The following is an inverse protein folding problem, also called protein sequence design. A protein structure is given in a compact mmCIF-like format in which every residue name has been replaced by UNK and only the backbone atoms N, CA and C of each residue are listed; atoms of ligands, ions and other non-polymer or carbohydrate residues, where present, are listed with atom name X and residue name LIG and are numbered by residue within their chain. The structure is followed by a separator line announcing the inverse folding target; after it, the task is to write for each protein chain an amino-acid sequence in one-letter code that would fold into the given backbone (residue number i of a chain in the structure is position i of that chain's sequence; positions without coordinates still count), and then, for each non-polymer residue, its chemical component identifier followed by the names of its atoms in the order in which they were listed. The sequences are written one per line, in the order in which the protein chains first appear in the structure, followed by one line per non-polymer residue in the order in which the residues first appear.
data_IF_722813755833
#
_entry.id   IF_722813755833
#
_cell.length_a   1.000
_cell.length_b   1.000
_cell.length_c   1.000
_cell.angle_alpha   90.00
_cell.angle_beta   90.00
_cell.angle_gamma   90.00
#
_symmetry.space_group_name_H-M   'P 1'
#
loop_
_entity.id
_entity.type
_entity.pdbx_description
1 polymer ?
#
# COMPACT_ATOMS: atom_id res chain seq x y z
N UNK A 1 2.26 -12.88 -10.99
CA UNK A 1 1.41 -13.09 -12.07
C UNK A 1 1.48 -11.93 -13.15
N UNK A 2 1.98 -11.90 -14.29
CA UNK A 2 2.21 -10.91 -15.05
C UNK A 2 1.10 -11.88 -16.17
N UNK A 3 0.01 -11.00 -16.35
CA UNK A 3 -1.21 -11.76 -17.77
C UNK A 3 -1.03 -10.48 -18.16
N UNK A 4 -0.65 -10.58 -19.75
CA UNK A 4 -1.21 -9.78 -20.58
C UNK A 4 -2.12 -10.97 -21.88
N UNK A 5 -3.55 -10.56 -22.18
CA UNK A 5 -4.26 -11.51 -22.93
C UNK A 5 -4.71 -10.45 -24.40
N UNK A 6 -4.52 -11.37 -25.48
CA UNK A 6 -4.19 -10.56 -26.58
C UNK A 6 -5.41 -10.39 -27.25
N UNK A 7 -5.94 -10.97 -26.90
CA UNK A 7 -7.73 -11.27 -27.19
C UNK A 7 -8.87 -9.98 -26.72
N UNK A 8 -8.59 -9.67 -25.46
CA UNK A 8 -9.45 -9.21 -24.86
C UNK A 8 -9.00 -8.67 -24.11
N UNK A 9 -7.46 -7.95 -24.46
CA UNK A 9 -6.62 -6.65 -23.22
C UNK A 9 -6.36 -6.67 -22.11
N UNK A 10 -7.33 -7.64 -21.40
CA UNK A 10 -6.66 -7.59 -20.07
C UNK A 10 -5.37 -7.42 -19.58
N UNK A 11 -5.13 -6.69 -18.70
CA UNK A 11 -3.50 -6.67 -17.98
C UNK A 11 -3.32 -6.71 -17.00
N UNK A 12 -2.81 -7.40 -15.98
CA UNK A 12 -2.57 -7.48 -14.80
C UNK A 12 -1.19 -7.82 -14.26
N UNK A 13 -0.60 -7.65 -13.23
CA UNK A 13 0.44 -7.11 -12.95
C UNK A 13 0.42 -7.69 -11.05
N UNK A 14 0.62 -8.85 -10.42
CA UNK A 14 -0.12 -8.68 -9.44
C UNK A 14 1.39 -9.58 -8.70
N UNK A 15 1.34 -9.29 -7.43
CA UNK A 15 2.45 -10.44 -6.53
C UNK A 15 1.62 -11.09 -5.31
N UNK A 16 1.30 -12.46 -5.25
CA UNK A 16 0.99 -13.30 -4.95
C UNK A 16 1.95 -13.94 -4.12
N UNK A 17 1.38 -13.85 -2.60
CA UNK A 17 2.40 -14.69 -1.49
C UNK A 17 2.08 -16.35 -1.79
N UNK A 18 3.41 -16.75 -2.06
CA UNK A 18 3.36 -18.38 -1.86
C UNK A 18 3.16 -19.07 -1.01
N UNK A 19 3.37 -18.53 0.37
CA UNK A 19 3.07 -18.93 1.65
C UNK A 19 1.21 -18.19 1.98
N UNK A 20 1.59 -19.15 3.05
CA UNK A 20 0.02 -18.68 3.79
C UNK A 20 -0.28 -17.32 4.80
N UNK A 21 -0.72 -16.78 5.19
CA UNK A 21 -0.82 -15.88 6.13
C UNK A 21 0.35 -16.28 7.26
N UNK A 22 1.07 -14.73 7.40
CA UNK A 22 2.22 -15.04 8.30
C UNK A 22 1.28 -15.23 9.83
N UNK A 23 2.34 -15.64 11.17
CA UNK A 23 1.50 -15.87 12.00
C UNK A 23 1.47 -14.20 12.55
N UNK A 24 1.99 -13.45 12.38
CA UNK A 24 2.09 -11.89 13.20
C UNK A 24 1.70 -11.01 11.47
N UNK A 25 0.83 -10.10 12.36
CA UNK A 25 0.98 -9.27 11.35
C UNK A 25 2.43 -7.83 11.24
N UNK A 26 2.41 -7.59 10.06
CA UNK A 26 3.65 -6.36 10.31
C UNK A 26 3.72 -5.02 9.91
N UNK A 27 4.09 -3.78 10.61
CA UNK A 27 4.21 -2.68 10.38
C UNK A 27 5.62 -2.07 10.12
N UNK A 28 5.50 -1.39 8.73
CA UNK A 28 6.88 -0.85 8.48
C UNK A 28 6.74 0.76 8.69
N UNK A 29 7.55 1.44 9.32
CA UNK A 29 7.68 2.94 9.59
C UNK A 29 8.33 3.44 9.07
N UNK A 30 8.66 3.66 7.35
CA UNK A 30 9.86 4.46 7.12
C UNK A 30 9.84 6.10 6.71
N UNK A 31 11.13 6.76 7.67
CA UNK A 31 11.23 8.25 7.69
C UNK A 31 12.23 8.33 6.74
N UNK A 32 11.30 9.53 5.56
CA UNK A 32 11.87 9.41 3.91
C UNK A 32 12.64 11.42 4.66
N UNK A 33 14.00 10.89 4.45
CA UNK A 33 14.72 12.29 4.74
C UNK A 33 15.64 12.39 3.40
N UNK A 34 15.94 11.38 2.42
CA UNK A 34 16.13 12.30 1.27
C UNK A 34 15.86 10.90 -0.12
N UNK A 35 16.39 11.52 -1.38
CA UNK A 35 15.77 10.94 -2.61
C UNK A 35 15.71 9.69 -2.45
N UNK A 36 17.14 9.02 -1.85
CA UNK A 36 17.37 7.58 -1.87
C UNK A 36 16.50 6.78 -1.05
N UNK A 37 15.92 7.45 0.22
CA UNK A 37 14.61 6.80 0.77
C UNK A 37 13.55 6.35 -0.06
N UNK A 38 13.34 6.96 -1.22
CA UNK A 38 12.29 7.27 -2.16
C UNK A 38 12.87 6.17 -3.10
N UNK A 39 14.15 5.29 -3.25
CA UNK A 39 14.53 4.26 -4.39
C UNK A 39 14.33 3.17 -4.00
N UNK A 40 13.95 3.26 -2.47
CA UNK A 40 13.36 1.64 -1.51
C UNK A 40 12.65 1.08 -1.69
N UNK A 41 13.47 -0.39 -2.75
CA UNK A 41 11.77 -1.21 -3.17
C UNK A 41 11.06 -1.73 -2.13
N UNK A 42 10.21 -1.92 -2.67
CA UNK A 42 8.47 -1.75 -2.19
C UNK A 42 7.83 -3.07 -2.41
N UNK A 43 7.37 -4.06 -1.68
CA UNK A 43 6.39 -5.09 -2.39
C UNK A 43 4.98 -5.02 -1.28
N UNK A 44 4.20 -4.05 -2.22
CA UNK A 44 2.44 -4.22 -1.24
C UNK A 44 2.26 -5.40 -1.25
N UNK A 45 1.60 -5.86 -0.49
CA UNK A 45 -0.20 -6.77 -0.41
C UNK A 45 -0.86 -6.31 -0.76
N UNK A 46 -2.23 -7.50 -0.66
CA UNK A 46 -3.29 -6.85 -0.82
C UNK A 46 -3.76 -6.45 0.48
N UNK A 47 -3.88 -6.99 1.07
CA UNK A 47 -4.49 -6.83 2.74
C UNK A 47 -3.45 -5.50 3.57
N UNK A 48 -2.44 -4.70 2.55
CA UNK A 48 -1.58 -3.57 3.04
C UNK A 48 -2.37 -2.29 3.14
N UNK A 49 -2.38 -1.51 4.00
CA UNK A 49 -2.60 -0.17 3.87
C UNK A 49 -1.22 0.59 4.40
N UNK A 50 -1.70 1.24 3.45
CA UNK A 50 -0.30 2.39 3.20
C UNK A 50 -0.71 3.72 3.74
N UNK A 51 -0.12 4.45 4.67
CA UNK A 51 -0.20 5.68 5.42
C UNK A 51 1.06 6.83 5.11
N UNK A 52 0.06 7.82 4.68
CA UNK A 52 1.41 9.28 4.53
C UNK A 52 1.15 10.34 6.24
N UNK A 53 1.75 10.25 7.29
CA UNK A 53 1.34 10.98 7.77
C UNK A 53 0.92 12.69 7.39
N UNK A 54 1.82 12.96 7.17
CA UNK A 54 2.04 14.38 6.93
C UNK A 54 1.41 15.20 6.18
N UNK A 55 0.71 13.93 5.46
CA UNK A 55 -0.10 15.07 4.25
C UNK A 55 -1.37 14.37 4.56
N UNK A 56 -1.34 13.47 5.45
CA UNK A 56 -3.13 12.77 5.74
C UNK A 56 -3.53 12.17 4.91
N UNK A 57 -2.51 11.37 4.16
CA UNK A 57 -3.16 10.46 2.93
C UNK A 57 -2.87 8.78 3.92
N UNK A 58 -4.66 8.33 3.40
CA UNK A 58 -4.57 6.85 3.58
C UNK A 58 -4.99 6.09 2.38
N UNK A 59 -4.51 5.37 2.15
CA UNK A 59 -4.71 4.28 1.48
C UNK A 59 -5.25 2.80 1.99
N UNK A 60 -6.58 2.64 1.52
CA UNK A 60 -7.06 1.47 1.95
C UNK A 60 -6.48 0.06 1.47
N UNK A 61 -6.85 -1.13 2.22
CA UNK A 61 -6.41 -2.65 1.70
C UNK A 61 -7.38 -2.72 0.26
N UNK A 62 -6.65 -3.32 -0.42
CA UNK A 62 -6.96 -3.95 -1.70
C UNK A 62 -6.85 -2.80 -2.72
N UNK A 63 -6.81 -1.45 -2.81
CA UNK A 63 -6.55 -0.45 -3.20
C UNK A 63 -5.15 -0.51 -3.93
N UNK A 64 -4.87 -0.39 -5.35
CA UNK A 64 -3.69 -0.67 -6.55
C UNK A 64 -3.68 -2.28 -6.97
N UNK A 65 -4.07 -3.15 -6.05
CA UNK A 65 -3.67 -4.52 -5.54
C UNK A 65 -2.35 -4.49 -5.28
N UNK A 66 -1.40 -5.90 -5.29
CA UNK A 66 -0.13 -6.43 -5.19
C UNK A 66 0.80 -6.33 -5.94
N UNK A 67 1.84 -5.46 -5.66
CA UNK A 67 2.50 -5.08 -7.06
C UNK A 67 4.33 -4.84 -5.94
N UNK A 68 5.14 -5.03 -6.94
CA UNK A 68 6.63 -5.05 -6.30
C UNK A 68 6.74 -3.60 -7.26
N UNK A 69 7.79 -2.48 -6.69
CA UNK A 69 7.55 -1.20 -6.67
C UNK A 69 8.39 -0.79 -5.81
N UNK A 70 8.77 0.82 -5.95
CA UNK A 70 9.57 1.41 -5.30
C UNK A 70 8.82 2.47 -4.25
N UNK A 71 9.56 2.91 -3.25
CA UNK A 71 8.73 3.92 -2.63
C UNK A 71 8.25 5.35 -3.62
N UNK A 72 8.66 5.59 -4.31
CA UNK A 72 8.53 6.57 -5.50
C UNK A 72 7.57 6.30 -6.40
N UNK A 73 7.13 4.93 -6.66
CA UNK A 73 7.10 4.36 -7.54
C UNK A 73 5.41 4.46 -7.17
N UNK A 74 4.88 4.06 -5.71
CA UNK A 74 3.38 3.84 -5.13
C UNK A 74 2.99 5.04 -5.29
N UNK A 75 3.99 6.41 -4.72
CA UNK A 75 3.54 7.62 -4.43
C UNK A 75 2.91 8.02 -6.17
N UNK A 76 3.73 7.94 -6.92
CA UNK A 76 3.51 8.27 -8.49
C UNK A 76 1.92 7.65 -8.79
N UNK A 77 1.92 6.29 -8.50
CA UNK A 77 0.44 5.46 -8.67
C UNK A 77 -0.26 5.93 -7.98
N UNK A 78 -0.35 6.35 -6.75
CA UNK A 78 -1.17 6.82 -6.03
C UNK A 78 -1.59 8.29 -6.48
N UNK A 79 -0.85 9.08 -7.21
CA UNK A 79 -1.31 10.23 -7.86
C UNK A 79 -1.75 10.06 -9.07
N UNK A 80 -1.32 9.21 -10.06
CA UNK A 80 -2.09 9.22 -11.24
C UNK A 80 -3.10 8.47 -11.26
N UNK A 81 -3.78 7.57 -10.25
CA UNK A 81 -4.85 7.22 -9.56
C UNK A 81 -6.14 8.04 -9.07
N UNK A 82 -5.44 9.00 -8.11
CA UNK A 82 -6.28 9.85 -8.05
C UNK A 82 -6.59 10.94 -8.72
N UNK A 83 -6.09 11.08 -9.75
CA UNK A 83 -6.47 12.24 -11.22
C UNK A 83 -7.25 11.18 -12.14
N UNK A 84 -7.54 10.03 -12.37
CA UNK A 84 -8.20 9.31 -13.02
C UNK A 84 -9.53 9.10 -12.05
N UNK A 85 -9.65 8.95 -10.98
CA UNK A 85 -10.52 8.27 -10.09
C UNK A 85 -11.44 9.93 -10.48
N UNK A 86 -10.94 11.15 -10.78
CA UNK A 86 -11.90 12.27 -10.34
C UNK A 86 -12.17 13.58 -11.47
N UNK A 87 -12.83 12.61 -12.85
CA UNK A 87 -12.56 12.95 -14.10
C UNK A 87 -12.96 14.38 -14.10
N UNK A 88 -14.15 14.40 -13.26
CA UNK A 88 -15.19 15.50 -12.78
C UNK A 88 -15.24 17.28 -12.43
N UNK A 89 -13.37 16.48 -11.67
CA UNK A 89 -12.73 17.84 -11.88
C UNK A 89 -12.18 18.81 -12.37
N UNK A 90 -12.09 18.54 -13.80
CA UNK A 90 -11.37 18.89 -15.08
C UNK A 90 -12.85 19.31 -16.18
N UNK A 91 -14.21 19.83 -15.05
CA UNK A 91 -14.75 20.31 -16.15
C UNK A 91 -15.30 21.81 -15.74
N UNK A 92 -16.08 22.13 -16.58
CA UNK A 92 -16.93 23.73 -16.14
C UNK A 92 -17.85 23.73 -15.32
N UNK A 93 -18.41 22.13 -14.95
CA UNK A 93 -19.40 21.92 -13.94
C UNK A 93 -18.80 20.95 -12.93
N UNK A 94 -17.25 21.48 -12.65
CA UNK A 94 -16.86 21.05 -11.55
C UNK A 94 -16.55 22.36 -10.30
N UNK A 95 -16.89 21.61 -8.71
CA UNK A 95 -16.79 22.29 -7.56
C UNK A 95 -15.16 22.82 -7.37
N UNK A 96 -15.50 24.37 -7.92
CA UNK A 96 -13.57 25.01 -7.71
C UNK A 96 -12.99 24.78 -6.84
N UNK A 97 -13.88 24.39 -5.23
CA UNK A 97 -13.11 24.19 -3.96
C UNK A 97 -12.98 23.05 -3.77
N UNK A 98 -13.00 22.07 -4.65
CA UNK A 98 -12.92 20.07 -4.83
C UNK A 98 -11.80 20.92 -5.42
N UNK A 99 -11.73 21.12 -6.43
CA UNK A 99 -10.51 20.91 -7.96
C UNK A 99 -9.21 21.77 -6.57
N UNK A 100 -9.30 22.77 -6.25
CA UNK A 100 -8.32 23.79 -5.34
C UNK A 100 -7.71 22.55 -4.24
N UNK A 101 -8.43 21.67 -3.35
CA UNK A 101 -8.50 21.07 -2.58
C UNK A 101 -7.37 20.10 -2.83
N UNK A 102 -7.95 19.59 -4.35
CA UNK A 102 -7.04 18.18 -5.34
C UNK A 102 -5.26 18.73 -5.37
N UNK A 103 -5.66 20.02 -6.13
CA UNK A 103 -4.43 20.31 -7.46
C UNK A 103 -3.51 20.55 -5.69
N UNK A 104 -3.52 21.10 -4.57
CA UNK A 104 -2.84 21.11 -3.16
C UNK A 104 -2.42 20.18 -2.70
N UNK A 105 -3.37 19.12 -2.92
CA UNK A 105 -3.26 17.84 -2.19
C UNK A 105 -2.08 16.56 -3.56
N UNK A 106 -2.17 16.81 -4.67
CA UNK A 106 -1.48 16.51 -5.72
C UNK A 106 0.31 17.28 -5.31
N UNK A 107 0.05 18.45 -5.68
CA UNK A 107 1.03 19.18 -5.06
C UNK A 107 1.99 19.01 -3.62
N UNK A 108 1.68 18.67 -2.74
CA UNK A 108 2.20 17.85 -1.94
C UNK A 108 3.06 16.97 -1.93
N UNK A 109 2.34 15.81 -2.67
CA UNK A 109 2.80 14.35 -3.15
C UNK A 109 3.98 14.90 -4.02
N UNK A 110 4.05 15.56 -5.37
CA UNK A 110 4.78 16.03 -6.01
C UNK A 110 6.00 16.57 -5.09
N UNK A 111 5.99 17.35 -3.92
CA UNK A 111 7.04 18.18 -3.14
C UNK A 111 8.11 16.17 -2.55
N UNK A 112 6.62 15.79 -2.42
CA UNK A 112 7.59 14.89 -1.08
C UNK A 112 8.35 13.72 -2.63
N UNK A 113 7.84 13.88 -3.33
CA UNK A 113 8.44 12.63 -4.76
C UNK A 113 9.64 14.16 -5.03
N UNK A 114 9.73 14.65 -5.25
CA UNK A 114 10.79 15.52 -5.06
C UNK A 114 11.75 15.81 -4.14
N UNK A 115 11.63 15.21 -3.07
CA UNK A 115 12.74 15.33 -1.62
C UNK A 115 12.71 16.52 -0.56
N UNK A 116 11.69 17.27 -1.06
CA UNK A 116 11.41 18.74 -0.21
C UNK A 116 10.71 18.40 0.99
N UNK A 117 10.37 17.85 1.00
CA UNK A 117 8.90 17.40 2.11
C UNK A 117 9.76 16.11 3.20
N UNK A 118 10.39 16.22 3.81
CA UNK A 118 10.31 15.28 4.95
C UNK A 118 9.10 14.43 5.58
N UNK A 119 8.73 13.06 5.13
CA UNK A 119 7.79 12.16 5.81
C UNK A 119 7.46 10.93 6.01
N UNK A 120 7.17 10.20 7.29
CA UNK A 120 6.54 9.24 7.94
C UNK A 120 5.63 8.72 6.92
N UNK A 121 6.29 7.40 6.14
CA UNK A 121 5.89 6.33 5.27
C UNK A 121 5.35 4.70 5.92
N UNK A 122 3.98 4.70 6.18
CA UNK A 122 3.56 3.40 6.94
C UNK A 122 3.20 2.95 6.14
N UNK A 123 3.27 1.51 6.29
CA UNK A 123 3.04 0.24 5.74
C UNK A 123 2.02 -0.81 6.74
N UNK A 124 0.95 -0.78 6.56
CA UNK A 124 0.78 -1.67 7.73
C UNK A 124 -0.54 -3.30 7.36
N UNK A 125 0.53 -4.22 7.07
CA UNK A 125 -0.40 -5.35 6.91
C UNK A 125 -0.23 -6.28 7.80
N UNK A 126 -1.80 -7.03 8.19
CA UNK A 126 -2.30 -7.68 8.83
C UNK A 126 -1.33 -9.54 8.30
N UNK A 127 -1.51 -9.60 7.05
CA UNK A 127 -0.90 -10.57 6.55
C UNK A 127 0.73 -11.00 6.91
N UNK A 128 1.49 -10.20 7.55
CA UNK A 128 2.60 -10.38 7.14
C UNK A 128 3.25 -10.24 5.88
N UNK A 129 2.69 -10.05 5.01
CA UNK A 129 2.80 -10.42 3.14
C UNK A 129 3.93 -9.53 2.75
N UNK A 130 3.78 -8.38 3.64
CA UNK A 130 4.36 -7.21 2.61
C UNK A 130 6.36 -6.92 3.16
N UNK A 131 6.72 -6.35 1.68
CA UNK A 131 8.16 -5.90 2.25
C UNK A 131 8.57 -4.71 2.02
N UNK A 132 9.69 -3.94 2.84
CA UNK A 132 9.97 -2.67 2.21
C UNK A 132 11.88 -2.84 2.44
N UNK A 133 12.51 -2.13 1.49
CA UNK A 133 13.66 -2.90 1.66
C UNK A 133 14.98 -1.54 2.48
N UNK A 134 15.17 -2.67 3.45
CA UNK A 134 16.42 -1.79 4.59
C UNK A 134 17.73 -1.98 3.28
N UNK A 135 18.45 -0.82 3.86
CA UNK A 135 19.28 -0.02 2.77
C UNK A 135 21.02 -0.97 3.57
N UNK A 136 20.90 -0.71 4.93
CA UNK A 136 22.05 -1.11 5.77
C UNK A 136 21.20 -1.04 6.87
N UNK A 137 21.44 -2.68 7.69
CA UNK A 137 21.26 -3.09 8.79
C UNK A 137 22.30 -2.52 9.93
N UNK A 138 22.15 -1.93 11.02
CA UNK A 138 20.77 -1.32 11.49
C UNK A 138 19.68 -0.27 10.69
N UNK A 139 19.28 -0.02 10.00
CA UNK A 139 18.46 1.17 9.81
C UNK A 139 18.09 2.53 10.33
N UNK A 140 18.45 3.28 10.45
CA UNK A 140 17.98 4.30 11.11
C UNK A 140 16.79 4.79 10.67
N UNK A 141 16.13 4.80 9.49
CA UNK A 141 15.00 4.99 8.71
C UNK A 141 13.72 4.34 8.66
N UNK A 142 14.27 3.14 8.80
CA UNK A 142 13.00 1.79 8.89
C UNK A 142 13.27 1.23 10.06
N UNK A 143 11.68 1.35 10.67
CA UNK A 143 11.22 0.31 11.55
C UNK A 143 10.43 -0.41 11.18
N UNK A 144 10.67 -1.94 11.09
CA UNK A 144 9.71 -2.94 11.40
C UNK A 144 9.65 -3.63 12.83
N UNK A 145 8.01 -3.61 12.83
CA UNK A 145 7.27 -3.68 14.04
C UNK A 145 6.58 -4.97 13.69
N UNK A 146 6.90 -6.05 14.39
CA UNK A 146 5.95 -7.16 14.61
C UNK A 146 4.50 -6.98 15.28
N UNK A 147 3.10 -7.57 14.78
CA UNK A 147 2.32 -7.32 16.05
C UNK A 147 1.15 -8.53 15.83
N UNK A 148 0.70 -8.79 17.00
CA UNK A 148 -0.20 -9.56 16.97
C UNK A 148 -1.81 -9.20 16.59
N UNK A 149 -2.28 -10.00 15.73
CA UNK A 149 -3.44 -9.52 14.94
C UNK A 149 -4.53 -9.03 15.71
N UNK A 150 -5.30 -8.48 15.80
CA UNK A 150 -6.74 -7.99 17.04
C UNK A 150 -7.67 -8.90 16.56
N UNK A 151 -8.62 -9.53 16.44
CA UNK A 151 -9.60 -10.51 16.34
C UNK A 151 -10.52 -9.47 15.28
N UNK A 152 -10.64 -8.50 15.37
CA UNK A 152 -11.42 -8.03 13.98
C UNK A 152 -10.49 -8.41 12.74
N UNK A 153 -9.12 -8.36 12.61
CA UNK A 153 -8.26 -8.80 11.57
C UNK A 153 -8.08 -10.03 11.12
N UNK A 154 -8.32 -11.31 12.68
CA UNK A 154 -8.28 -12.44 11.96
C UNK A 154 -10.05 -12.71 11.80
N UNK A 155 -10.94 -11.84 11.95
CA UNK A 155 -12.49 -12.01 11.57
C UNK A 155 -12.59 -12.21 10.03
N UNK A 156 -11.48 -10.03 9.86
CA UNK A 156 -11.54 -10.26 7.99
C UNK A 156 -10.84 -10.96 7.55
N UNK A 157 -9.81 -11.71 7.82
CA UNK A 157 -8.72 -12.96 7.17
C UNK A 157 -9.78 -13.80 7.54
N UNK A 158 -10.66 -14.53 8.01
CA UNK A 158 -11.15 -15.14 7.83
C UNK A 158 -10.66 -16.53 8.62
N UNK A 159 -9.84 -16.59 9.57
CA UNK A 159 -9.28 -17.32 10.37
C UNK A 159 -10.06 -17.82 11.56
N UNK A 160 -10.78 -16.76 12.17
CA UNK A 160 -11.76 -17.71 13.07
C UNK A 160 -12.65 -18.53 12.80
N UNK A 161 -13.36 -18.51 11.82
CA UNK A 161 -14.21 -19.72 10.78
C UNK A 161 -13.43 -20.76 10.07
N UNK A 162 -11.95 -20.93 10.08
CA UNK A 162 -11.10 -21.76 9.47
C UNK A 162 -10.86 -23.00 10.43
N UNK A 163 -11.72 -24.14 9.95
CA UNK A 163 -11.82 -25.70 10.83
C UNK A 163 -10.56 -26.37 9.60
N UNK A 164 -9.40 -26.31 10.44
CA UNK A 164 -8.33 -27.09 9.82
C UNK A 164 -7.90 -28.57 10.69
N UNK A 165 -9.37 -29.15 11.06
CA UNK A 165 -8.80 -30.17 11.55
C UNK A 165 -10.46 -31.31 11.76
N UNK A 166 -9.86 -32.21 11.89
CA UNK A 166 -11.54 -32.79 12.56
C UNK A 166 -12.74 -32.73 11.11
N UNK A 167 -12.39 -32.86 10.28
CA UNK A 167 -13.59 -32.79 9.18
C UNK A 167 -14.41 -34.14 9.00
N UNK A 168 -14.36 -35.26 9.39
CA UNK A 168 -15.08 -36.54 9.52
C UNK A 168 -15.89 -36.78 10.75
N UNK A 169 -15.85 -36.31 11.73
CA UNK A 169 -16.48 -35.96 12.73
C UNK A 169 -18.11 -35.82 12.77
N UNK A 170 -18.49 -35.43 12.08
CA UNK A 170 -19.83 -35.07 11.66
C UNK A 170 -20.65 -35.76 10.22
N UNK A 171 -20.94 -36.76 10.77
CA UNK A 171 -21.77 -37.48 10.08
C UNK A 171 -22.83 -38.76 10.76
#
# INVERSE_FOLDING_TARGET
MSTYCETCGHKTNEVKSGSGIEPHGMRAILKIENLKDLTRDLLKSDTCKISVKEIELEVGPCAFGSRYTTVEGILAIIKEQLIESNPFITGDSADLIRKEKLEQFLTKIDEIIEGKRKVTFIMDDPCGNSYLQSFEPPDENLTIEKYTRSQEQDDELGLLDMKVENYEEES
#
